data_IF_675802540538
#
_entry.id   IF_675802540538
#
_cell.length_a   1.000
_cell.length_b   1.000
_cell.length_c   1.000
_cell.angle_alpha   90.00
_cell.angle_beta   90.00
_cell.angle_gamma   90.00
#
_symmetry.space_group_name_H-M   'P 1'
#
loop_
_entity.id
_entity.type
_entity.pdbx_description
1 polymer ?
#
# COMPACT_ATOMS: atom_id res chain seq x y z
N UNK A 1 -33.48 -22.40 -0.82
CA UNK A 1 -32.10 -22.34 0.20
C UNK A 1 -32.47 -20.33 0.35
N UNK A 2 -32.47 -19.62 -0.68
CA UNK A 2 -32.75 -17.83 -0.84
C UNK A 2 -33.49 -17.82 -0.03
N UNK A 3 -35.14 -18.01 -0.09
CA UNK A 3 -36.49 -17.75 0.81
C UNK A 3 -35.77 -18.03 2.27
N UNK A 4 -35.65 -19.59 2.45
CA UNK A 4 -34.74 -19.43 4.10
C UNK A 4 -34.10 -18.64 4.46
N UNK A 5 -32.87 -18.05 3.42
CA UNK A 5 -31.48 -17.52 4.25
C UNK A 5 -32.32 -15.89 3.82
N UNK A 6 -33.03 -15.39 3.12
CA UNK A 6 -33.66 -14.11 3.61
C UNK A 6 -34.63 -14.21 4.90
N UNK A 7 -35.27 -15.16 5.27
CA UNK A 7 -36.55 -14.71 6.41
C UNK A 7 -35.43 -15.03 7.62
N UNK A 8 -34.02 -15.66 7.60
CA UNK A 8 -33.89 -15.66 8.64
C UNK A 8 -32.40 -14.25 8.74
N UNK A 9 -32.26 -13.75 7.49
CA UNK A 9 -31.68 -12.46 7.51
C UNK A 9 -32.82 -11.21 8.00
N UNK A 10 -34.18 -11.33 8.10
CA UNK A 10 -34.88 -10.56 7.86
C UNK A 10 -35.31 -10.87 9.98
N UNK A 11 -35.49 -11.82 10.17
CA UNK A 11 -35.54 -12.86 11.89
C UNK A 11 -33.95 -12.23 12.63
N UNK A 12 -33.11 -12.15 11.73
CA UNK A 12 -31.79 -11.40 12.20
C UNK A 12 -32.09 -9.79 12.88
N UNK A 13 -32.49 -9.12 11.75
CA UNK A 13 -32.60 -7.53 11.32
C UNK A 13 -33.73 -6.92 12.62
N UNK A 14 -34.71 -8.02 12.55
CA UNK A 14 -35.66 -7.77 14.10
C UNK A 14 -35.27 -7.77 15.16
N UNK A 15 -34.34 -9.23 15.69
CA UNK A 15 -33.68 -9.34 16.92
C UNK A 15 -32.61 -8.63 16.78
N UNK A 16 -31.95 -7.99 15.97
CA UNK A 16 -30.74 -6.55 16.42
C UNK A 16 -31.42 -5.47 16.66
N UNK A 17 -32.76 -5.12 16.15
CA UNK A 17 -33.27 -4.02 16.36
C UNK A 17 -33.41 -3.42 17.94
N UNK A 18 -33.71 -4.79 18.45
CA UNK A 18 -34.19 -4.42 20.02
C UNK A 18 -32.93 -4.45 21.29
N UNK A 19 -33.24 -3.92 21.51
CA UNK A 19 -32.23 -3.30 22.98
C UNK A 19 -31.69 -4.64 23.76
N UNK A 20 -32.51 -5.94 23.95
CA UNK A 20 -31.93 -6.82 24.85
C UNK A 20 -31.01 -7.93 24.66
N UNK A 21 -30.52 -8.34 25.75
CA UNK A 21 -29.25 -9.46 25.52
C UNK A 21 -29.79 -10.41 25.48
N UNK A 22 -30.87 -10.78 25.73
CA UNK A 22 -31.57 -12.33 25.39
C UNK A 22 -31.64 -11.69 23.14
N UNK A 23 -31.85 -11.45 22.89
CA UNK A 23 -32.64 -10.85 21.58
C UNK A 23 -30.86 -10.90 20.95
N UNK A 24 -29.82 -10.22 21.18
CA UNK A 24 -28.29 -10.82 20.75
C UNK A 24 -28.35 -12.17 21.11
N UNK A 25 -28.25 -12.90 21.87
CA UNK A 25 -27.72 -14.16 21.76
C UNK A 25 -28.79 -15.06 20.96
N UNK A 26 -29.95 -14.58 20.72
CA UNK A 26 -31.04 -15.78 19.48
C UNK A 26 -30.77 -15.21 18.39
N UNK A 27 -29.60 -14.09 18.07
CA UNK A 27 -29.22 -13.90 16.69
C UNK A 27 -27.72 -14.94 16.71
N UNK A 28 -26.85 -15.24 17.37
CA UNK A 28 -26.10 -16.62 17.43
C UNK A 28 -26.68 -17.42 16.65
N UNK A 29 -27.60 -18.58 17.25
CA UNK A 29 -27.65 -19.63 16.37
C UNK A 29 -27.85 -19.73 15.39
N UNK A 30 -28.85 -18.81 14.29
CA UNK A 30 -28.95 -18.26 12.78
C UNK A 30 -27.66 -18.26 12.08
N UNK A 31 -26.83 -17.47 12.87
CA UNK A 31 -25.19 -17.17 12.08
C UNK A 31 -24.56 -18.23 12.82
N UNK A 32 -24.20 -19.10 13.20
CA UNK A 32 -23.95 -20.47 13.29
C UNK A 32 -24.11 -21.20 12.13
N UNK A 33 -25.78 -21.52 12.21
CA UNK A 33 -26.61 -22.18 10.96
C UNK A 33 -25.77 -22.02 9.68
N UNK A 34 -26.01 -20.77 9.07
CA UNK A 34 -25.51 -20.05 7.95
C UNK A 34 -23.95 -20.69 7.55
N UNK A 35 -22.85 -20.65 9.12
CA UNK A 35 -21.80 -20.51 8.73
C UNK A 35 -21.46 -21.78 8.56
N UNK A 36 -22.29 -23.17 9.33
CA UNK A 36 -22.11 -24.77 9.06
C UNK A 36 -22.43 -24.71 8.05
N UNK A 37 -23.76 -24.55 7.29
CA UNK A 37 -24.09 -25.10 5.96
C UNK A 37 -22.94 -24.26 4.78
N UNK A 38 -22.68 -22.73 4.90
CA UNK A 38 -21.41 -22.72 3.99
C UNK A 38 -20.24 -23.77 4.30
N UNK A 39 -20.26 -24.10 5.78
CA UNK A 39 -18.94 -25.21 5.78
C UNK A 39 -19.00 -26.59 5.29
N UNK A 40 -20.33 -26.85 5.93
CA UNK A 40 -21.07 -28.59 5.18
C UNK A 40 -20.85 -28.37 3.65
N UNK A 41 -21.22 -27.66 3.19
CA UNK A 41 -21.17 -27.50 1.37
C UNK A 41 -20.13 -27.41 0.50
N UNK A 42 -19.03 -26.35 1.57
CA UNK A 42 -18.09 -26.27 1.15
C UNK A 42 -16.91 -27.94 1.10
N UNK A 43 -17.37 -28.66 1.65
CA UNK A 43 -16.42 -30.24 2.20
C UNK A 43 -17.03 -30.73 1.18
N UNK A 44 -18.09 -30.64 0.08
CA UNK A 44 -18.73 -31.50 -0.55
C UNK A 44 -18.07 -31.34 -2.41
N UNK A 45 -17.17 -32.27 -1.97
CA UNK A 45 -16.32 -32.02 -3.36
C UNK A 45 -16.82 -32.90 -4.44
N UNK A 46 -17.91 -33.24 -4.73
CA UNK A 46 -18.39 -34.51 -6.04
C UNK A 46 -19.63 -34.14 -6.64
N UNK A 47 -19.98 -32.74 -7.02
CA UNK A 47 -21.08 -32.30 -8.45
C UNK A 47 -20.76 -31.77 -8.82
N UNK A 48 -20.79 -31.45 -10.36
CA UNK A 48 -20.58 -29.59 -10.91
C UNK A 48 -22.23 -29.44 -11.07
N UNK A 49 -22.46 -28.75 -9.57
CA UNK A 49 -23.71 -28.10 -9.87
C UNK A 49 -23.63 -26.24 -9.48
N UNK A 50 -23.85 -26.00 -10.67
CA UNK A 50 -24.15 -24.43 -10.85
C UNK A 50 -24.32 -24.14 -9.68
N UNK A 51 -24.91 -24.13 -8.53
CA UNK A 51 -24.88 -23.60 -7.32
C UNK A 51 -23.69 -23.53 -6.93
N UNK A 52 -22.50 -24.13 -7.06
CA UNK A 52 -21.01 -23.39 -6.48
C UNK A 52 -20.24 -22.21 -6.89
N UNK A 53 -21.24 -21.72 -7.93
CA UNK A 53 -20.66 -20.81 -8.67
C UNK A 53 -21.36 -19.53 -7.89
N UNK A 54 -22.55 -19.40 -7.54
CA UNK A 54 -23.36 -18.65 -6.87
C UNK A 54 -22.96 -18.65 -5.19
N UNK A 55 -21.51 -19.80 -4.14
CA UNK A 55 -21.89 -19.58 -3.10
C UNK A 55 -20.73 -18.50 -2.79
N UNK A 56 -21.33 -17.51 -1.64
CA UNK A 56 -20.47 -16.57 -1.23
C UNK A 56 -18.99 -16.86 -0.93
N UNK A 57 -18.38 -15.70 -1.14
CA UNK A 57 -16.82 -15.85 -1.10
C UNK A 57 -15.93 -16.80 -1.91
N UNK A 58 -16.53 -18.13 -2.44
CA UNK A 58 -15.76 -19.31 -2.75
C UNK A 58 -16.07 -19.19 -4.16
N UNK A 59 -17.27 -19.53 -4.60
CA UNK A 59 -18.22 -19.32 -5.85
C UNK A 59 -18.02 -18.47 -6.78
N UNK A 60 -17.48 -17.31 -6.30
CA UNK A 60 -17.61 -15.91 -7.02
C UNK A 60 -16.21 -16.13 -7.47
N UNK A 61 -15.14 -16.19 -7.31
CA UNK A 61 -13.86 -16.11 -8.32
C UNK A 61 -14.05 -16.89 -9.73
N UNK A 62 -14.85 -17.94 -9.16
CA UNK A 62 -15.20 -19.33 -10.40
C UNK A 62 -15.75 -18.50 -11.43
N UNK A 63 -16.68 -17.82 -10.81
CA UNK A 63 -18.19 -17.27 -11.81
C UNK A 63 -17.85 -15.73 -12.26
N UNK A 64 -16.91 -15.06 -11.64
CA UNK A 64 -16.25 -13.85 -12.28
C UNK A 64 -15.58 -14.58 -13.91
N UNK A 65 -14.44 -15.56 -13.14
CA UNK A 65 -13.71 -16.01 -14.27
C UNK A 65 -14.55 -16.41 -15.38
N UNK A 66 -15.89 -16.78 -15.44
CA UNK A 66 -16.69 -17.73 -16.59
C UNK A 66 -17.23 -16.51 -17.36
N UNK A 67 -17.97 -15.20 -16.61
CA UNK A 67 -18.12 -13.98 -17.31
C UNK A 67 -17.12 -13.40 -17.69
N UNK A 68 -15.81 -13.37 -17.29
CA UNK A 68 -15.02 -12.98 -17.95
C UNK A 68 -14.63 -13.77 -19.69
N UNK A 69 -14.86 -14.76 -19.01
CA UNK A 69 -14.86 -15.68 -20.49
C UNK A 69 -15.84 -15.78 -21.60
N UNK A 70 -17.05 -14.58 -20.97
CA UNK A 70 -18.34 -14.80 -21.91
C UNK A 70 -19.14 -16.60 -21.97
N UNK A 71 -18.91 -16.86 -21.29
CA UNK A 71 -19.46 -18.42 -20.33
C UNK A 71 -20.73 -18.19 -19.74
N UNK A 72 -21.28 -17.40 -18.48
CA UNK A 72 -21.58 -16.99 -17.98
C UNK A 72 -22.34 -15.62 -17.99
N UNK A 73 -23.75 -15.03 -17.94
CA UNK A 73 -24.34 -13.60 -17.40
C UNK A 73 -23.80 -13.30 -16.45
N UNK A 74 -23.48 -12.08 -16.43
CA UNK A 74 -22.49 -11.14 -15.58
C UNK A 74 -23.74 -10.85 -14.52
N UNK A 75 -25.04 -10.66 -14.34
CA UNK A 75 -26.30 -10.24 -13.85
C UNK A 75 -26.30 -10.80 -12.57
N UNK A 76 -26.34 -12.19 -12.59
CA UNK A 76 -26.86 -13.00 -11.31
C UNK A 76 -25.32 -13.25 -10.70
N UNK A 77 -24.52 -13.44 -10.90
CA UNK A 77 -22.95 -13.07 -10.05
C UNK A 77 -22.74 -11.88 -9.84
N UNK A 78 -23.04 -11.03 -10.29
CA UNK A 78 -22.66 -9.16 -9.40
C UNK A 78 -24.08 -9.41 -8.58
N UNK A 79 -25.13 -9.64 -8.29
CA UNK A 79 -26.39 -9.69 -7.50
C UNK A 79 -25.90 -10.59 -5.93
N UNK A 80 -25.27 -11.86 -6.77
CA UNK A 80 -24.96 -12.85 -5.50
C UNK A 80 -23.33 -12.28 -4.79
N UNK A 81 -22.22 -11.83 -5.57
CA UNK A 81 -21.58 -11.04 -5.12
C UNK A 81 -21.71 -9.60 -3.68
N UNK A 82 -23.02 -8.93 -4.55
CA UNK A 82 -23.61 -7.62 -3.76
C UNK A 82 -24.03 -8.44 -1.86
N UNK A 83 -24.78 -9.22 -2.14
CA UNK A 83 -25.85 -9.83 -1.31
C UNK A 83 -24.55 -10.24 0.08
N UNK A 84 -23.56 -11.33 -0.57
CA UNK A 84 -22.23 -11.73 0.46
C UNK A 84 -21.27 -10.29 1.32
N UNK A 85 -21.36 -9.54 0.21
CA UNK A 85 -21.18 -8.02 0.96
C UNK A 85 -21.67 -7.44 2.00
N UNK A 86 -23.28 -7.59 1.65
CA UNK A 86 -23.68 -7.52 2.77
C UNK A 86 -24.16 -8.01 4.16
N UNK A 87 -24.58 -9.46 3.64
CA UNK A 87 -24.19 -10.16 4.59
C UNK A 87 -22.87 -10.26 5.34
N UNK A 88 -21.71 -10.11 5.06
CA UNK A 88 -20.38 -9.94 5.73
C UNK A 88 -20.73 -8.71 6.57
N UNK A 89 -21.04 -7.29 6.01
CA UNK A 89 -21.59 -5.93 6.75
C UNK A 89 -21.82 -6.27 7.64
N UNK A 90 -22.75 -6.91 7.68
CA UNK A 90 -24.21 -7.18 8.67
C UNK A 90 -23.37 -8.12 9.86
N UNK A 91 -23.08 -9.18 9.35
CA UNK A 91 -21.94 -10.28 10.34
C UNK A 91 -21.27 -9.23 11.37
N UNK A 92 -20.16 -7.86 10.64
CA UNK A 92 -19.26 -7.40 11.46
C UNK A 92 -19.69 -6.31 12.05
N UNK A 93 -21.33 -5.98 11.88
CA UNK A 93 -21.79 -5.11 12.58
C UNK A 93 -22.53 -5.36 13.50
N UNK A 94 -23.26 -7.06 13.86
CA UNK A 94 -23.73 -7.76 14.63
C UNK A 94 -22.80 -8.21 15.66
N UNK A 95 -21.17 -8.51 15.05
CA UNK A 95 -20.54 -8.98 16.11
C UNK A 95 -19.40 -7.72 16.87
N UNK A 96 -19.09 -6.23 15.95
CA UNK A 96 -18.80 -5.17 16.81
C UNK A 96 -19.90 -4.91 18.20
N UNK A 97 -21.39 -4.86 17.85
CA UNK A 97 -22.02 -4.74 18.82
C UNK A 97 -22.22 -5.61 19.63
N UNK A 98 -21.83 -7.18 19.68
CA UNK A 98 -21.87 -8.19 20.56
C UNK A 98 -20.57 -7.72 21.57
N UNK A 99 -19.04 -7.55 21.15
CA UNK A 99 -17.85 -7.66 21.87
C UNK A 99 -18.00 -6.19 22.69
N UNK A 100 -18.84 -4.95 22.11
CA UNK A 100 -19.08 -3.85 22.99
C UNK A 100 -19.93 -4.05 24.26
N UNK A 101 -21.40 -5.01 23.44
CA UNK A 101 -22.32 -5.38 25.47
C UNK A 101 -21.58 -6.02 26.00
N UNK A 102 -20.97 -7.48 25.69
CA UNK A 102 -20.09 -8.23 26.84
C UNK A 102 -19.00 -7.28 27.30
N UNK A 103 -18.56 -6.57 26.94
CA UNK A 103 -17.29 -5.58 27.36
C UNK A 103 -17.53 -4.62 28.61
N UNK A 104 -19.02 -4.08 28.45
CA UNK A 104 -19.86 -3.59 29.28
C UNK A 104 -20.48 -4.39 30.20
N UNK A 105 -20.71 -5.70 30.05
CA UNK A 105 -20.93 -6.73 31.06
C UNK A 105 -19.79 -7.27 32.17
N UNK A 106 -18.66 -7.89 31.64
CA UNK A 106 -17.94 -7.83 32.14
C UNK A 106 -17.14 -7.26 32.86
N UNK A 107 -17.21 -5.79 32.29
CA UNK A 107 -16.36 -4.91 33.18
C UNK A 107 -17.17 -4.07 34.53
N UNK A 108 -18.44 -4.34 34.68
CA UNK A 108 -19.48 -4.05 35.81
C UNK A 108 -19.31 -5.18 36.74
N UNK A 109 -18.68 -6.25 36.86
CA UNK A 109 -18.73 -7.51 37.39
C UNK A 109 -16.81 -6.98 38.23
N UNK A 110 -15.59 -6.58 37.73
CA UNK A 110 -14.87 -6.28 38.27
C UNK A 110 -14.04 -5.27 39.01
N UNK A 111 -14.73 -4.11 38.41
CA UNK A 111 -14.68 -3.00 39.04
C UNK A 111 -15.12 -2.08 39.36
N UNK A 112 -15.71 -1.09 40.70
CA UNK A 112 -16.41 0.20 41.16
C UNK A 112 -16.79 1.04 39.97
N UNK A 113 -18.48 0.68 40.13
CA UNK A 113 -18.77 1.92 38.89
C UNK A 113 -18.63 2.82 38.86
N UNK A 114 -17.74 3.36 40.07
CA UNK A 114 -16.67 5.23 40.29
C UNK A 114 -15.14 4.87 39.59
N UNK A 115 -14.90 3.82 39.44
CA UNK A 115 -13.69 3.40 39.14
C UNK A 115 -13.73 3.78 37.27
N UNK A 116 -14.43 2.70 37.05
CA UNK A 116 -15.31 2.94 35.29
C UNK A 116 -15.29 4.22 35.36
N UNK A 117 -16.51 4.90 35.33
CA UNK A 117 -16.97 6.31 35.12
C UNK A 117 -15.55 7.13 35.43
N UNK A 118 -14.42 7.12 36.35
CA UNK A 118 -13.38 7.69 36.01
C UNK A 118 -12.50 7.75 34.67
N UNK A 119 -12.19 6.44 34.86
CA UNK A 119 -11.58 5.71 33.53
C UNK A 119 -11.69 6.09 32.25
N UNK A 120 -13.52 5.31 32.00
CA UNK A 120 -13.96 6.06 30.73
C UNK A 120 -14.08 7.55 30.66
N UNK A 121 -14.42 8.01 32.08
CA UNK A 121 -13.86 9.99 31.51
C UNK A 121 -12.70 10.11 31.74
N UNK A 122 -11.44 9.61 31.59
CA UNK A 122 -10.10 9.97 31.44
C UNK A 122 -10.03 9.59 30.25
N UNK A 123 -10.46 8.46 29.57
CA UNK A 123 -10.28 7.86 28.12
C UNK A 123 -11.33 8.67 27.46
N UNK A 124 -12.52 9.13 27.67
CA UNK A 124 -13.19 10.15 26.59
C UNK A 124 -12.29 11.63 26.97
N UNK A 125 -11.98 11.81 28.17
CA UNK A 125 -11.04 13.24 27.98
C UNK A 125 -9.58 13.65 27.26
N UNK A 126 -8.86 12.38 27.39
CA UNK A 126 -7.49 11.73 26.00
C UNK A 126 -8.34 11.68 25.03
N UNK A 127 -9.35 10.99 24.68
CA UNK A 127 -10.01 11.03 23.07
C UNK A 127 -10.51 11.89 22.89
N UNK A 128 -10.97 13.01 23.26
CA UNK A 128 -11.44 14.43 23.50
C UNK A 128 -10.36 15.25 23.00
N UNK A 129 -9.09 14.94 22.88
CA UNK A 129 -7.97 16.43 22.77
C UNK A 129 -7.43 16.41 21.19
N UNK A 130 -7.29 15.73 20.08
CA UNK A 130 -6.97 15.42 19.03
C UNK A 130 -7.37 16.99 18.05
N UNK A 131 -8.84 17.43 17.73
CA UNK A 131 -9.15 18.31 17.10
C UNK A 131 -8.76 19.61 17.92
N UNK A 132 -8.69 19.59 19.44
CA UNK A 132 -8.60 20.63 19.76
C UNK A 132 -7.16 21.46 19.84
N UNK A 133 -6.53 20.10 20.22
CA UNK A 133 -4.91 20.38 20.68
C UNK A 133 -4.23 19.39 20.05
N UNK A 134 -4.09 19.05 18.57
CA UNK A 134 -3.36 18.48 18.17
C UNK A 134 -1.72 18.66 18.79
N UNK A 135 -1.09 17.45 18.89
CA UNK A 135 0.09 16.85 19.46
C UNK A 135 1.36 17.67 18.45
N UNK A 136 1.06 17.79 17.09
CA UNK A 136 1.80 18.02 16.20
C UNK A 136 1.37 19.11 14.90
N UNK A 137 2.10 20.11 14.56
CA UNK A 137 1.48 20.85 13.26
C UNK A 137 2.49 20.33 11.97
N UNK A 138 2.03 19.50 11.62
CA UNK A 138 3.38 18.91 10.47
C UNK A 138 2.21 19.36 8.95
N UNK A 139 2.85 20.45 8.66
CA UNK A 139 2.65 20.88 6.89
C UNK A 139 1.11 22.18 6.85
N UNK A 140 0.65 22.13 8.21
CA UNK A 140 -0.39 23.27 8.57
C UNK A 140 -2.02 22.19 8.63
N UNK A 141 -1.52 20.68 8.65
CA UNK A 141 -2.52 20.27 8.53
C UNK A 141 -3.36 20.30 10.20
N UNK A 142 -5.01 20.62 9.84
CA UNK A 142 -5.69 20.50 10.61
C UNK A 142 -6.81 19.42 10.84
N UNK A 143 -6.76 18.68 12.04
CA UNK A 143 -7.93 17.94 12.13
C UNK A 143 -9.24 18.14 12.14
N UNK A 144 -10.48 17.39 11.62
CA UNK A 144 -12.02 18.07 11.43
C UNK A 144 -12.76 17.29 12.23
N UNK A 145 -12.49 15.78 12.15
CA UNK A 145 -13.31 14.92 12.44
C UNK A 145 -12.92 14.03 13.72
N UNK A 146 -13.52 13.96 14.74
CA UNK A 146 -13.47 12.74 15.53
C UNK A 146 -13.43 11.29 14.70
N UNK A 147 -12.61 10.47 15.38
CA UNK A 147 -12.48 9.44 15.49
C UNK A 147 -12.02 8.44 16.52
N UNK A 148 -12.29 7.15 16.67
CA UNK A 148 -12.03 6.27 17.54
C UNK A 148 -10.31 6.09 16.99
N UNK A 149 -9.09 6.10 18.10
CA UNK A 149 -8.23 5.67 17.58
C UNK A 149 -8.11 4.87 16.79
N UNK A 150 -8.47 3.21 17.01
CA UNK A 150 -8.48 2.16 16.01
C UNK A 150 -8.72 2.62 14.55
N UNK A 151 -10.22 2.46 14.27
CA UNK A 151 -11.21 2.85 13.29
C UNK A 151 -10.48 4.51 12.51
N UNK A 152 -9.04 5.50 13.08
CA UNK A 152 -8.28 6.35 12.78
C UNK A 152 -7.10 5.63 11.91
N UNK A 153 -6.27 5.04 12.91
CA UNK A 153 -5.19 4.13 13.04
C UNK A 153 -5.80 3.23 11.13
N UNK A 154 -6.55 2.83 11.38
CA UNK A 154 -6.80 1.28 10.35
C UNK A 154 -7.50 1.79 9.04
N UNK A 155 -8.06 2.70 9.27
CA UNK A 155 -7.79 3.91 8.29
C UNK A 155 -7.11 4.78 7.41
N UNK A 156 -6.03 5.19 8.15
CA UNK A 156 -5.05 5.28 7.47
C UNK A 156 -4.21 4.70 7.13
N UNK A 157 -4.17 3.31 7.29
CA UNK A 157 -3.23 2.12 7.10
C UNK A 157 -3.85 1.41 5.87
N UNK A 158 -5.17 1.50 5.66
CA UNK A 158 -6.18 0.63 4.75
C UNK A 158 -6.24 1.83 3.43
N UNK A 159 -6.52 2.85 3.26
CA UNK A 159 -6.35 3.78 2.39
C UNK A 159 -5.40 3.49 0.87
N UNK A 160 -4.22 4.35 1.92
CA UNK A 160 -3.14 3.52 0.94
C UNK A 160 -3.17 2.12 0.33
N UNK A 161 -3.26 0.95 1.01
CA UNK A 161 -3.78 -0.33 0.13
C UNK A 161 -4.88 -0.22 -0.94
N UNK A 162 -6.24 0.42 -0.29
CA UNK A 162 -7.18 0.56 -1.17
C UNK A 162 -7.32 1.03 -2.67
N UNK A 163 -6.27 2.61 -2.76
CA UNK A 163 -6.63 3.54 -3.64
C UNK A 163 -5.33 2.74 -4.45
N UNK A 164 -3.82 2.18 -4.29
CA UNK A 164 -3.34 1.46 -4.85
C UNK A 164 -3.60 0.23 -5.72
N UNK A 165 -4.49 -0.87 -4.68
CA UNK A 165 -4.71 -1.79 -5.69
C UNK A 165 -6.02 -1.65 -6.35
N UNK A 166 -6.81 -0.25 -6.34
CA UNK A 166 -8.33 -0.08 -7.21
C UNK A 166 -7.51 0.49 -8.35
N UNK A 167 -7.04 1.28 -8.44
CA UNK A 167 -5.98 1.97 -9.80
C UNK A 167 -4.87 1.72 -10.51
N UNK A 168 -4.43 0.16 -10.27
CA UNK A 168 -3.51 -0.26 -10.57
C UNK A 168 -4.09 -1.53 -10.93
N UNK A 169 -5.58 -1.82 -10.31
CA UNK A 169 -6.52 -3.06 -10.89
C UNK A 169 -6.84 -2.76 -11.98
N UNK A 170 -7.53 -1.30 -12.20
CA UNK A 170 -7.97 -0.11 -13.11
C UNK A 170 -6.41 -0.46 -14.59
N UNK A 171 -5.48 0.59 -14.25
CA UNK A 171 -4.26 0.12 -15.16
C UNK A 171 -4.00 -1.02 -15.65
N UNK A 172 -4.37 -2.21 -15.23
CA UNK A 172 -4.06 -3.58 -15.83
C UNK A 172 -4.63 -4.10 -16.40
N UNK A 173 -6.30 -3.26 -16.48
CA UNK A 173 -7.29 -3.70 -17.73
C UNK A 173 -6.61 -3.64 -19.41
N UNK A 174 -6.58 -2.46 -19.61
CA UNK A 174 -5.81 -2.34 -21.02
C UNK A 174 -4.66 -3.06 -21.59
N UNK A 175 -3.56 -2.99 -20.43
CA UNK A 175 -2.85 -3.82 -20.73
C UNK A 175 -3.07 -5.44 -20.97
N UNK A 176 -4.29 -5.97 -19.85
CA UNK A 176 -4.85 -7.73 -20.23
C UNK A 176 -5.24 -7.83 -21.77
N UNK A 177 -6.19 -6.71 -21.83
CA UNK A 177 -6.71 -6.49 -23.20
C UNK A 177 -5.81 -6.68 -24.21
N UNK A 178 -4.77 -5.85 -24.04
CA UNK A 178 -3.92 -5.90 -25.25
C UNK A 178 -2.72 -7.18 -25.78
N UNK A 179 -2.58 -7.62 -24.30
CA UNK A 179 -1.86 -8.73 -24.37
C UNK A 179 -2.60 -10.44 -24.91
N UNK A 180 -4.26 -10.11 -24.73
CA UNK A 180 -4.79 -11.25 -25.35
C UNK A 180 -4.83 -10.77 -26.64
N UNK A 181 -4.61 -10.09 -27.30
CA UNK A 181 -4.67 -9.87 -28.36
C UNK A 181 -3.40 -10.58 -29.20
N UNK A 182 -2.14 -10.69 -28.63
CA UNK A 182 -1.13 -11.00 -29.27
C UNK A 182 -1.24 -12.49 -29.30
N UNK A 183 -0.47 -13.49 -30.11
CA UNK A 183 0.05 -14.88 -30.23
C UNK A 183 0.57 -15.45 -29.12
N UNK A 184 1.37 -14.82 -28.34
CA UNK A 184 2.15 -14.81 -26.81
C UNK A 184 0.95 -15.45 -25.69
N UNK A 185 -0.79 -15.02 -25.72
CA UNK A 185 -1.48 -15.01 -25.08
C UNK A 185 -1.44 -16.17 -24.49
N UNK A 186 -1.23 -17.53 -25.65
CA UNK A 186 -1.26 -18.81 -24.76
C UNK A 186 -0.16 -19.25 -23.97
N UNK A 187 0.55 -18.90 -23.98
CA UNK A 187 2.19 -18.91 -23.01
C UNK A 187 1.31 -17.94 -21.40
N UNK A 188 0.57 -17.04 -22.02
CA UNK A 188 -0.13 -16.66 -20.48
C UNK A 188 -1.41 -17.26 -19.90
N UNK A 189 -1.78 -17.55 -20.94
CA UNK A 189 -3.03 -18.73 -20.22
C UNK A 189 -2.44 -19.75 -19.64
N UNK A 190 -1.41 -20.41 -20.34
CA UNK A 190 -1.17 -21.56 -19.71
C UNK A 190 -0.16 -21.48 -18.41
N UNK A 191 1.04 -19.81 -18.15
CA UNK A 191 0.86 -19.67 -16.78
C UNK A 191 -0.56 -19.28 -15.78
N UNK A 192 -1.41 -18.85 -16.32
CA UNK A 192 -2.36 -18.64 -15.29
C UNK A 192 -3.19 -20.05 -14.49
N UNK A 193 -3.11 -21.12 -15.95
CA UNK A 193 -3.73 -22.38 -15.83
C UNK A 193 -2.74 -23.13 -14.64
N UNK A 194 -1.05 -23.34 -14.63
CA UNK A 194 0.13 -23.26 -14.10
C UNK A 194 -0.41 -22.65 -12.61
N UNK A 195 -0.56 -22.03 -12.47
CA UNK A 195 -0.44 -21.09 -11.17
C UNK A 195 -1.64 -22.36 -10.03
N UNK A 196 -2.84 -21.75 -11.40
CA UNK A 196 -3.76 -23.14 -10.25
C UNK A 196 -3.71 -24.12 -10.02
N UNK A 197 -2.90 -25.05 -10.87
CA UNK A 197 -2.15 -26.23 -10.48
C UNK A 197 -1.00 -26.72 -9.25
N UNK A 198 -0.59 -25.10 -8.59
CA UNK A 198 0.26 -25.39 -7.95
C UNK A 198 -0.40 -25.51 -6.26
N UNK A 199 0.40 -26.51 -5.68
CA UNK A 199 -0.20 -27.40 -4.13
C UNK A 199 1.07 -26.19 -3.48
N UNK A 200 1.93 -25.41 -3.56
CA UNK A 200 2.80 -24.78 -2.62
C UNK A 200 2.97 -23.20 -2.80
N UNK A 201 2.71 -22.67 -1.86
CA UNK A 201 2.80 -20.72 -2.10
C UNK A 201 4.10 -20.69 -2.38
N UNK A 202 5.24 -21.25 -2.34
CA UNK A 202 6.47 -20.38 -2.78
C UNK A 202 6.16 -20.80 -4.74
N UNK A 203 6.01 -21.74 -5.09
CA UNK A 203 5.85 -22.22 -6.60
C UNK A 203 4.61 -20.98 -7.12
N UNK A 204 3.66 -20.53 -6.52
CA UNK A 204 2.67 -19.66 -6.99
C UNK A 204 3.25 -17.90 -6.90
N UNK A 205 4.33 -18.02 -5.95
CA UNK A 205 5.17 -16.85 -6.22
C UNK A 205 6.15 -16.03 -6.65
N UNK A 206 6.66 -17.68 -7.22
CA UNK A 206 7.62 -17.37 -8.90
C UNK A 206 7.13 -17.16 -9.67
N UNK A 207 6.02 -18.43 -9.80
CA UNK A 207 5.53 -17.80 -11.45
C UNK A 207 4.75 -16.59 -11.64
N UNK A 208 4.04 -16.17 -10.06
CA UNK A 208 3.23 -14.70 -10.27
C UNK A 208 4.66 -13.41 -10.27
N UNK A 209 5.19 -13.99 -10.08
CA UNK A 209 6.53 -13.30 -10.29
C UNK A 209 7.35 -13.08 -12.20
N UNK A 210 7.21 -13.73 -12.49
CA UNK A 210 7.57 -14.29 -13.61
C UNK A 210 6.44 -13.56 -14.51
N UNK A 211 5.28 -13.88 -14.55
CA UNK A 211 4.10 -13.40 -14.69
C UNK A 211 4.11 -11.53 -14.97
N UNK A 212 4.30 -10.98 -13.94
CA UNK A 212 4.79 -9.40 -13.23
C UNK A 212 5.99 -9.05 -14.12
N UNK A 213 6.49 -10.25 -14.55
CA UNK A 213 8.27 -9.53 -15.30
C UNK A 213 7.63 -9.44 -16.81
N UNK A 214 6.62 -10.35 -17.50
CA UNK A 214 6.13 -10.45 -18.61
C UNK A 214 5.75 -9.23 -18.81
N UNK A 215 4.35 -8.81 -18.22
CA UNK A 215 3.90 -7.13 -17.91
C UNK A 215 4.87 -6.40 -17.93
N UNK A 216 5.65 -6.33 -17.07
CA UNK A 216 7.09 -4.97 -17.31
C UNK A 216 7.56 -4.96 -18.71
N UNK A 217 7.43 -5.98 -19.46
CA UNK A 217 8.25 -5.80 -20.68
C UNK A 217 6.90 -5.23 -21.85
N UNK A 218 5.58 -5.02 -21.28
CA UNK A 218 4.49 -4.43 -22.17
C UNK A 218 4.66 -2.63 -22.12
N UNK A 219 4.73 -2.40 -23.01
CA UNK A 219 4.50 -0.86 -23.46
C UNK A 219 3.20 -0.40 -22.86
N UNK A 220 2.20 -1.24 -23.12
CA UNK A 220 0.79 -0.47 -22.64
C UNK A 220 0.57 -0.46 -21.27
N UNK A 221 0.94 -2.05 -20.74
CA UNK A 221 1.26 -2.44 -19.40
C UNK A 221 2.09 -0.77 -18.46
N UNK A 222 3.09 -0.89 -18.65
CA UNK A 222 3.68 1.06 -18.20
C UNK A 222 3.27 1.91 -18.50
N UNK A 223 2.59 2.17 -19.68
CA UNK A 223 1.75 3.61 -19.80
C UNK A 223 0.36 3.73 -18.81
N UNK A 224 -0.16 2.66 -18.77
CA UNK A 224 -1.58 2.98 -18.00
C UNK A 224 -0.94 2.52 -16.88
N UNK A 225 0.46 2.03 -16.28
CA UNK A 225 0.09 2.12 -14.65
C UNK A 225 1.08 3.72 -14.39
N UNK A 226 1.90 4.42 -14.88
CA UNK A 226 2.18 5.70 -15.13
C UNK A 226 0.31 6.76 -15.00
N UNK A 227 -0.30 5.94 -16.00
CA UNK A 227 -1.89 7.00 -15.61
C UNK A 227 -2.39 6.49 -14.26
N UNK A 228 -2.21 5.56 -13.76
CA UNK A 228 -3.33 4.88 -12.38
C UNK A 228 -2.47 5.69 -11.25
N UNK A 229 -0.79 6.03 -11.50
CA UNK A 229 -0.22 6.90 -9.90
C UNK A 229 -0.96 8.01 -10.41
N UNK A 230 -0.91 8.77 -11.58
CA UNK A 230 -1.52 10.30 -11.64
C UNK A 230 -3.11 10.29 -10.91
N UNK A 231 -3.50 9.20 -11.05
CA UNK A 231 -5.05 8.56 -10.84
C UNK A 231 -4.92 9.00 -9.11
N UNK A 232 -4.30 8.12 -8.77
CA UNK A 232 -4.05 8.20 -7.48
C UNK A 232 -3.42 9.37 -6.49
N UNK A 233 -2.15 10.24 -7.18
CA UNK A 233 -2.33 11.57 -6.71
C UNK A 233 -3.57 11.94 -7.25
N UNK A 234 -4.36 12.33 -8.18
CA UNK A 234 -5.76 13.29 -8.34
C UNK A 234 -6.93 12.68 -6.97
N UNK A 235 -7.02 11.34 -6.85
CA UNK A 235 -7.56 11.11 -5.39
C UNK A 235 -7.14 11.38 -4.05
N UNK A 236 -5.89 11.82 -3.79
CA UNK A 236 -5.46 11.81 -2.72
C UNK A 236 -5.79 13.65 -2.76
N UNK A 237 -5.56 14.11 -3.71
CA UNK A 237 -5.50 15.55 -3.92
C UNK A 237 -7.41 15.52 -3.35
N UNK A 238 -8.47 14.96 -3.84
CA UNK A 238 -9.50 15.04 -3.94
C UNK A 238 -9.82 15.08 -2.73
N UNK A 239 -9.32 14.07 -2.14
CA UNK A 239 -9.75 13.70 -0.40
C UNK A 239 -9.34 14.79 0.23
N UNK A 240 -8.21 15.23 0.06
CA UNK A 240 -7.90 16.44 1.15
C UNK A 240 -8.49 17.80 1.12
N UNK A 241 -8.63 18.05 -0.53
CA UNK A 241 -9.52 19.59 -0.69
C UNK A 241 -10.69 19.19 -0.36
N UNK A 242 -11.57 18.22 -1.06
CA UNK A 242 -13.44 18.21 -0.83
C UNK A 242 -13.68 17.14 0.39
N UNK A 243 -12.58 16.50 0.99
CA UNK A 243 -13.14 14.94 1.92
C UNK A 243 -12.89 15.87 3.12
N UNK A 244 -11.09 16.21 3.51
CA UNK A 244 -11.17 16.63 4.78
C UNK A 244 -10.91 18.31 4.52
N UNK A 245 -11.60 19.18 3.64
CA UNK A 245 -11.75 20.75 3.14
C UNK A 245 -10.61 21.17 3.80
N UNK A 246 -9.26 20.84 3.62
CA UNK A 246 -7.64 21.02 3.90
C UNK A 246 -7.31 21.68 2.63
N UNK A 247 -6.27 22.73 3.15
CA UNK A 247 -5.45 22.95 1.67
C UNK A 247 -3.97 21.88 1.62
N UNK A 248 -3.84 21.78 -0.25
CA UNK A 248 -3.07 20.76 -0.44
C UNK A 248 -1.57 21.14 -0.27
N UNK A 249 -1.44 22.13 0.83
CA UNK A 249 -0.36 22.33 1.55
C UNK A 249 0.09 21.64 2.84
N UNK A 250 -1.18 21.27 3.02
CA UNK A 250 -1.23 20.09 4.09
C UNK A 250 -0.89 18.72 3.62
N UNK A 251 -0.38 18.50 2.33
CA UNK A 251 0.25 17.45 2.01
C UNK A 251 1.61 17.21 1.96
N UNK A 252 1.97 18.72 2.10
CA UNK A 252 3.55 19.29 1.79
C UNK A 252 3.47 19.93 0.30
N UNK A 253 2.29 20.60 -0.06
CA UNK A 253 2.32 21.66 -1.67
C UNK A 253 2.63 22.37 -1.41
N UNK A 254 3.58 22.83 -0.35
CA UNK A 254 3.88 24.63 -0.42
C UNK A 254 4.35 25.54 -1.66
N UNK A 255 3.46 26.60 -1.85
CA UNK A 255 3.74 27.16 -2.88
C UNK A 255 4.73 27.65 -2.92
N UNK A 256 5.06 28.41 -3.84
CA UNK A 256 6.56 28.95 -4.40
C UNK A 256 6.36 30.36 -3.40
N UNK A 257 4.94 30.93 -3.32
CA UNK A 257 5.07 32.39 -2.50
C UNK A 257 5.74 32.10 -1.15
N UNK A 258 4.94 30.94 -0.61
CA UNK A 258 4.66 30.55 1.16
C UNK A 258 6.13 30.39 1.39
N UNK A 259 7.01 29.42 0.60
CA UNK A 259 8.25 28.91 0.52
C UNK A 259 9.39 30.43 0.26
N UNK A 260 8.98 31.16 -0.37
CA UNK A 260 9.63 32.64 -0.32
C UNK A 260 10.10 32.79 1.15
N UNK A 261 8.54 33.47 1.24
CA UNK A 261 8.30 33.87 2.20
C UNK A 261 9.13 33.28 3.70
N UNK A 262 9.58 32.08 3.90
CA UNK A 262 10.57 31.40 4.81
C UNK A 262 11.61 31.38 4.61
N UNK A 263 12.13 32.12 3.44
CA UNK A 263 13.41 31.96 2.66
C UNK A 263 13.68 30.86 1.95
N UNK A 264 12.99 29.75 1.59
CA UNK A 264 13.78 29.06 0.85
C UNK A 264 13.10 28.45 -0.63
N UNK A 265 13.98 28.04 -1.15
CA UNK A 265 14.29 27.91 -2.79
C UNK A 265 12.79 27.49 -3.25
N UNK A 266 12.76 27.95 -4.12
CA UNK A 266 11.34 27.70 -5.30
C UNK A 266 11.06 26.08 -5.14
N UNK A 267 9.79 25.46 -5.55
CA UNK A 267 9.56 24.38 -6.16
C UNK A 267 10.72 23.51 -6.54
N UNK A 268 10.19 24.14 -7.18
CA UNK A 268 11.62 22.94 -8.74
C UNK A 268 12.62 23.22 -8.61
N UNK A 269 13.31 24.39 -7.89
CA UNK A 269 14.56 23.73 -7.37
C UNK A 269 15.28 23.15 -6.43
N UNK A 270 14.40 22.79 -5.62
CA UNK A 270 14.57 21.99 -4.60
C UNK A 270 13.71 20.47 -5.23
N UNK A 271 12.87 20.29 -6.25
CA UNK A 271 12.60 19.21 -6.93
C UNK A 271 14.00 18.44 -7.27
N UNK A 272 14.86 19.60 -8.42
CA UNK A 272 16.28 19.38 -9.16
C UNK A 272 17.22 18.87 -8.29
N UNK A 273 17.27 19.53 -6.60
CA UNK A 273 18.05 19.06 -5.43
C UNK A 273 17.87 18.19 -5.10
N UNK A 274 16.76 17.35 -5.02
CA UNK A 274 16.23 16.00 -4.76
C UNK A 274 16.37 14.92 -5.65
N UNK A 275 16.37 15.54 -6.82
CA UNK A 275 17.20 14.20 -7.99
C UNK A 275 18.49 14.30 -7.67
N UNK A 276 19.19 15.54 -7.54
CA UNK A 276 20.84 15.11 -7.53
C UNK A 276 20.97 14.49 -6.30
N UNK A 277 19.81 14.45 -5.27
CA UNK A 277 20.78 13.43 -3.82
C UNK A 277 20.33 12.33 -4.52
N UNK A 278 18.74 12.00 -4.71
CA UNK A 278 18.60 10.80 -5.19
C UNK A 278 19.63 9.99 -6.00
N UNK A 279 19.94 10.79 -6.81
CA UNK A 279 20.65 10.22 -8.34
C UNK A 279 22.21 9.71 -7.45
N UNK A 280 22.75 10.58 -6.57
CA UNK A 280 24.11 10.92 -5.61
C UNK A 280 23.91 9.27 -5.09
N UNK A 281 22.76 9.14 -3.86
CA UNK A 281 22.68 8.22 -3.01
C UNK A 281 22.70 6.69 -3.98
N UNK A 282 21.87 6.19 -4.69
CA UNK A 282 21.97 5.15 -5.47
C UNK A 282 23.00 4.94 -6.17
N UNK A 283 23.83 5.98 -6.52
CA UNK A 283 24.96 5.47 -7.31
C UNK A 283 26.05 5.42 -6.13
N UNK A 284 26.22 6.09 -5.47
CA UNK A 284 26.79 5.54 -3.99
C UNK A 284 26.89 4.13 -4.06
N UNK A 285 25.19 3.61 -3.53
CA UNK A 285 25.28 2.32 -3.44
C UNK A 285 25.56 1.14 -4.16
N UNK A 286 25.41 1.34 -6.04
CA UNK A 286 26.30 0.90 -7.38
C UNK A 286 27.43 0.73 -7.00
N UNK A 287 28.06 1.81 -6.59
CA UNK A 287 29.83 1.52 -6.81
C UNK A 287 29.98 1.21 -5.35
N UNK A 288 29.46 1.06 -4.13
CA UNK A 288 30.14 0.23 -3.31
C UNK A 288 29.84 -1.55 -3.67
N UNK A 289 28.34 -1.93 -4.32
CA UNK A 289 28.07 -2.91 -4.93
C UNK A 289 28.95 -3.74 -5.90
N UNK A 290 29.65 -2.88 -7.24
CA UNK A 290 30.90 -2.72 -7.74
C UNK A 290 31.73 -3.22 -7.16
N UNK A 291 32.43 -2.32 -6.03
CA UNK A 291 33.75 -2.30 -5.86
C UNK A 291 33.79 -3.32 -4.80
N UNK A 292 32.75 -4.16 -3.98
CA UNK A 292 32.30 -5.06 -3.42
C UNK A 292 32.46 -6.50 -4.63
N UNK A 293 32.75 -6.20 -5.71
CA UNK A 293 32.84 -7.57 -6.77
C UNK A 293 30.92 -7.89 -6.71
N UNK A 294 30.20 -7.46 -5.88
CA UNK A 294 28.67 -7.97 -5.60
C UNK A 294 27.80 -7.76 -7.28
N UNK A 295 28.20 -6.73 -7.74
CA UNK A 295 27.74 -6.11 -9.49
C UNK A 295 28.84 -6.41 -10.56
N UNK A 296 28.67 -6.43 -11.70
CA UNK A 296 29.41 -6.31 -12.48
C UNK A 296 28.57 -5.33 -14.07
N UNK A 297 29.05 -4.69 -14.22
CA UNK A 297 29.25 -4.51 -15.81
C UNK A 297 29.34 -4.69 -16.90
N UNK A 298 28.69 -5.17 -17.56
CA UNK A 298 28.52 -5.84 -18.67
C UNK A 298 28.32 -5.52 -20.41
N UNK A 299 28.02 -4.50 -20.43
CA UNK A 299 27.86 -3.63 -21.38
C UNK A 299 26.25 -2.33 -21.18
N UNK A 300 25.97 -1.75 -22.57
CA UNK A 300 24.98 -0.61 -22.79
C UNK A 300 24.28 -1.89 -23.25
N UNK A 301 22.59 -2.17 -22.91
CA UNK A 301 21.45 -2.75 -23.22
C UNK A 301 20.42 -2.19 -24.05
N UNK A 302 20.36 -0.28 -24.21
CA UNK A 302 19.32 -0.16 -24.55
C UNK A 302 19.44 0.00 -26.26
N UNK A 303 18.91 -0.03 -26.59
CA UNK A 303 18.78 -0.31 -28.54
C UNK A 303 17.67 0.67 -29.41
N UNK A 304 17.33 0.18 -30.14
CA UNK A 304 16.12 1.03 -30.99
C UNK A 304 15.03 0.35 -30.85
N UNK A 305 14.81 -0.87 -29.89
CA UNK A 305 14.07 -2.07 -30.05
C UNK A 305 13.31 -1.74 -28.77
N UNK A 306 13.97 -1.21 -27.50
CA UNK A 306 12.99 -1.28 -26.20
C UNK A 306 13.15 0.56 -25.93
N UNK A 307 13.76 1.43 -27.13
CA UNK A 307 13.52 3.10 -26.59
C UNK A 307 12.40 3.52 -26.45
N UNK A 308 10.68 2.89 -26.72
CA UNK A 308 9.92 3.71 -26.63
C UNK A 308 9.61 2.98 -25.30
N UNK A 309 9.55 1.46 -24.66
CA UNK A 309 10.05 1.35 -23.34
C UNK A 309 10.27 1.96 -22.43
N UNK A 310 11.60 2.46 -22.74
CA UNK A 310 12.54 2.99 -21.66
C UNK A 310 11.93 4.40 -21.40
N UNK A 311 11.15 5.53 -22.76
CA UNK A 311 10.67 6.58 -22.54
C UNK A 311 9.23 6.24 -21.57
N UNK A 312 8.61 5.04 -21.68
CA UNK A 312 7.59 5.31 -20.91
C UNK A 312 8.05 4.96 -19.72
N UNK A 313 8.98 3.64 -19.39
CA UNK A 313 9.60 4.25 -17.43
C UNK A 313 9.93 4.91 -17.31
N UNK A 314 10.43 5.90 -18.24
CA UNK A 314 10.75 7.71 -17.35
C UNK A 314 9.63 8.30 -16.90
N UNK A 315 8.12 8.36 -17.98
CA UNK A 315 7.11 8.30 -17.72
C UNK A 315 6.28 7.99 -16.57
N UNK A 316 6.82 6.63 -16.27
CA UNK A 316 6.52 5.99 -14.92
C UNK A 316 6.50 6.19 -13.67
N UNK A 317 8.25 6.13 -13.67
CA UNK A 317 8.62 6.53 -12.45
C UNK A 317 8.65 7.95 -11.27
N UNK A 318 8.11 9.19 -12.55
CA UNK A 318 7.73 10.96 -11.82
C UNK A 318 6.99 10.11 -10.99
N UNK A 319 5.37 10.07 -11.60
CA UNK A 319 4.06 9.65 -10.58
C UNK A 319 4.53 8.71 -9.67
N UNK A 320 5.18 7.36 -9.84
CA UNK A 320 4.94 6.36 -9.04
C UNK A 320 5.81 6.55 -7.48
N UNK A 321 6.92 7.15 -8.04
CA UNK A 321 7.89 7.88 -6.58
C UNK A 321 7.26 8.98 -5.89
N UNK A 322 6.94 9.39 -7.01
CA UNK A 322 6.11 11.02 -6.03
C UNK A 322 4.92 10.15 -5.30
N UNK A 323 4.01 9.31 -5.84
CA UNK A 323 2.73 8.77 -5.39
C UNK A 323 2.95 8.02 -3.91
N UNK A 324 4.19 7.59 -3.95
CA UNK A 324 4.23 6.72 -2.56
C UNK A 324 4.67 7.75 -2.02
N UNK A 325 5.41 8.80 -1.66
CA UNK A 325 6.32 9.71 -0.89
C UNK A 325 4.71 10.72 -0.43
N UNK A 326 3.42 11.02 -1.55
CA UNK A 326 2.49 11.38 -1.68
C UNK A 326 1.53 10.86 -0.50
N UNK A 327 1.73 9.69 -0.43
CA UNK A 327 0.70 8.79 0.20
C UNK A 327 1.39 8.55 1.57
N UNK A 328 2.67 8.15 2.01
CA UNK A 328 3.50 8.69 3.16
C UNK A 328 3.64 9.22 3.78
N UNK A 329 4.03 10.42 3.16
CA UNK A 329 4.77 11.72 3.78
C UNK A 329 3.83 12.98 3.86
N UNK A 330 3.23 12.95 2.62
CA UNK A 330 2.21 13.95 1.99
C UNK A 330 0.58 13.78 2.86
N UNK A 331 0.08 12.41 2.86
CA UNK A 331 -1.04 12.09 3.25
C UNK A 331 -0.51 11.01 4.75
N UNK A 332 -0.36 10.58 4.76
CA UNK A 332 -0.29 9.71 6.25
C UNK A 332 0.39 10.21 7.62
N UNK A 333 1.24 11.03 6.84
CA UNK A 333 2.59 11.49 8.12
C UNK A 333 1.67 12.57 8.76
N UNK A 334 1.64 13.68 8.41
CA UNK A 334 0.91 15.28 9.02
C UNK A 334 -0.43 14.89 9.82
N UNK A 335 -1.39 13.90 9.39
CA UNK A 335 -2.84 13.31 10.09
C UNK A 335 -2.33 12.14 11.43
N UNK A 336 -1.16 11.37 10.98
CA UNK A 336 -0.50 10.30 12.53
C UNK A 336 0.03 11.32 13.71
N UNK A 337 0.53 12.12 12.38
CA UNK A 337 1.56 13.33 13.82
C UNK A 337 0.82 14.29 14.80
N UNK A 338 -0.70 14.90 13.90
CA UNK A 338 -1.26 15.51 14.84
C UNK A 338 -2.52 14.82 15.77
N UNK A 339 -2.23 13.50 15.96
CA UNK A 339 -2.75 12.79 16.98
C UNK A 339 -2.12 12.53 17.79
N UNK A 340 -0.88 11.75 17.10
CA UNK A 340 0.04 10.82 18.19
C UNK A 340 1.52 10.97 18.31
N UNK A 341 1.18 12.08 17.78
CA UNK A 341 2.97 13.14 17.36
C UNK A 341 4.05 12.61 16.60
N UNK A 342 4.61 13.31 16.16
CA UNK A 342 5.90 13.34 15.43
C UNK A 342 6.62 11.94 15.18
N UNK A 343 7.29 11.30 16.54
CA UNK A 343 8.06 10.28 16.17
C UNK A 343 7.25 8.81 16.02
N UNK A 344 6.46 8.73 16.55
CA UNK A 344 5.26 8.23 15.99
C UNK A 344 4.53 7.91 14.64
N UNK A 345 4.22 9.18 14.16
CA UNK A 345 4.42 8.99 13.15
C UNK A 345 5.00 8.90 11.70
N UNK A 346 6.48 9.42 12.17
CA UNK A 346 7.86 9.11 11.22
C UNK A 346 7.74 7.33 11.68
N UNK A 347 7.61 6.81 12.30
CA UNK A 347 7.79 5.11 12.84
C UNK A 347 6.66 4.60 12.06
N UNK A 348 5.07 5.27 12.11
CA UNK A 348 4.26 4.19 11.81
C UNK A 348 4.37 4.29 10.04
N UNK A 349 4.38 5.49 9.65
CA UNK A 349 4.79 5.60 7.77
C UNK A 349 6.00 4.94 7.69
N UNK A 350 6.58 4.91 8.26
CA UNK A 350 7.98 4.10 7.50
C UNK A 350 7.90 2.66 7.49
N UNK A 351 7.03 2.39 8.59
CA UNK A 351 6.53 0.59 8.81
C UNK A 351 6.07 0.62 7.87
N UNK A 352 4.56 1.20 7.46
CA UNK A 352 3.58 0.82 6.45
C UNK A 352 4.26 0.91 5.09
N UNK A 353 5.18 1.70 5.27
CA UNK A 353 5.98 1.88 3.64
C UNK A 353 6.46 0.31 3.45
N UNK A 354 7.41 -0.56 4.12
CA UNK A 354 8.20 -1.31 4.30
C UNK A 354 6.86 -2.46 4.30
N UNK A 355 6.07 -2.50 4.99
CA UNK A 355 4.81 -3.70 4.78
C UNK A 355 4.33 -3.84 3.31
N UNK A 356 4.12 -2.60 2.54
CA UNK A 356 3.55 -2.43 1.65
C UNK A 356 4.39 -3.37 -0.04
N UNK A 357 5.75 -3.88 0.45
CA UNK A 357 6.36 -4.54 -0.27
C UNK A 357 6.83 -5.73 0.25
N UNK A 358 5.77 -6.34 0.96
CA UNK A 358 5.83 -7.96 2.27
C UNK A 358 5.70 -9.00 0.79
N UNK A 359 4.88 -8.51 -0.38
CA UNK A 359 4.73 -9.59 -1.15
C UNK A 359 5.41 -9.01 -2.21
N UNK A 360 6.25 -8.72 -2.48
CA UNK A 360 7.43 -8.63 -3.29
C UNK A 360 8.62 -9.58 -3.50
N UNK A 361 8.91 -9.83 -4.79
CA UNK A 361 9.95 -11.37 -4.83
C UNK A 361 11.28 -10.81 -4.25
N UNK A 362 11.71 -11.49 -3.32
CA UNK A 362 13.17 -11.79 -2.79
C UNK A 362 12.79 -10.50 -1.16
N UNK A 363 11.47 -9.89 -0.98
CA UNK A 363 11.65 -9.31 0.50
C UNK A 363 12.11 -10.13 1.66
N UNK A 364 12.75 -9.82 2.31
CA UNK A 364 13.84 -10.20 3.70
C UNK A 364 13.56 -9.19 4.59
N UNK A 365 14.26 -9.84 5.75
CA UNK A 365 14.12 -9.31 6.99
C UNK A 365 14.85 -8.33 7.16
N UNK A 366 16.23 -8.20 5.95
CA UNK A 366 16.74 -7.06 5.99
C UNK A 366 16.55 -5.93 5.07
N UNK A 367 15.82 -6.15 3.87
CA UNK A 367 14.46 -5.33 2.95
C UNK A 367 13.85 -4.48 4.26
N UNK A 368 12.94 -5.20 5.00
CA UNK A 368 12.29 -4.71 5.79
C UNK A 368 13.13 -3.32 6.87
N UNK A 369 13.93 -4.01 7.15
CA UNK A 369 14.54 -3.01 8.05
C UNK A 369 15.34 -1.52 6.79
N UNK A 370 15.66 -1.77 6.02
CA UNK A 370 16.04 -1.06 4.75
C UNK A 370 15.37 0.00 4.57
N UNK A 371 14.16 -0.60 4.22
CA UNK A 371 12.84 0.28 3.66
C UNK A 371 12.01 1.09 4.78
N UNK A 372 11.97 0.78 5.72
CA UNK A 372 11.86 1.42 7.52
C UNK A 372 13.04 2.57 7.47
N UNK A 373 14.36 2.22 7.57
CA UNK A 373 15.16 2.83 7.68
C UNK A 373 15.48 4.25 6.16
N UNK A 374 15.15 4.05 5.29
CA UNK A 374 15.20 5.03 3.96
C UNK A 374 13.98 5.74 4.14
N UNK A 375 12.42 5.39 4.41
CA UNK A 375 11.27 5.61 4.92
C UNK A 375 11.58 6.57 5.67
N UNK A 376 12.41 6.22 6.62
CA UNK A 376 12.55 7.41 8.35
C UNK A 376 13.55 8.41 7.70
N UNK A 377 14.24 8.21 7.10
CA UNK A 377 15.18 9.43 6.54
C UNK A 377 14.29 10.44 5.61
N UNK A 378 13.55 9.64 4.77
CA UNK A 378 13.06 10.84 3.56
C UNK A 378 11.89 11.44 4.60
N UNK A 379 10.74 10.67 5.53
CA UNK A 379 9.73 11.72 6.60
C UNK A 379 11.01 12.46 7.27
N UNK A 380 12.22 12.37 7.70
CA UNK A 380 12.98 13.51 8.58
C UNK A 380 13.22 15.10 7.26
N UNK A 381 13.54 14.26 6.65
CA UNK A 381 14.00 15.56 5.51
C UNK A 381 12.81 15.96 5.28
N UNK A 382 11.67 15.61 4.69
CA UNK A 382 10.68 16.28 4.42
C UNK A 382 9.76 16.87 5.49
N UNK A 383 10.17 16.62 6.94
CA UNK A 383 10.09 17.55 8.13
C UNK A 383 10.85 18.43 8.35
N UNK A 384 12.04 18.18 7.80
CA UNK A 384 13.05 19.61 7.94
C UNK A 384 12.83 20.43 7.09
N UNK A 385 12.46 19.91 5.62
CA UNK A 385 12.31 20.82 4.15
C UNK A 385 10.54 21.84 4.77
N UNK A 386 9.85 21.06 5.51
CA UNK A 386 7.95 21.60 5.61
C UNK A 386 7.88 21.34 3.91
N UNK A 387 8.05 20.53 3.26
CA UNK A 387 7.02 19.94 2.11
C UNK A 387 7.88 18.66 1.71
N UNK A 388 7.29 17.89 0.41
CA UNK A 388 7.76 16.63 0.02
C UNK A 388 8.82 16.45 -1.40
N UNK A 389 8.70 17.95 -1.82
CA UNK A 389 9.19 18.43 -3.24
C UNK A 389 10.43 17.01 -3.43
N UNK A 390 11.37 17.61 -2.38
CA UNK A 390 12.48 17.00 -2.25
C UNK A 390 12.62 15.71 -2.20
N UNK A 391 12.16 14.69 -1.31
CA UNK A 391 12.10 13.23 -1.47
C UNK A 391 10.99 12.84 -2.45
N UNK A 392 10.30 13.43 -2.77
CA UNK A 392 10.08 12.29 -4.55
C UNK A 392 10.26 12.45 -5.55
N UNK A 393 11.67 13.60 -5.82
CA UNK A 393 12.62 14.01 -6.39
C UNK A 393 13.02 12.86 -6.40
N UNK A 394 13.92 12.60 -4.96
CA UNK A 394 14.79 11.50 -4.56
C UNK A 394 14.69 10.25 -4.40
N UNK A 395 12.99 9.93 -4.12
CA UNK A 395 12.47 8.38 -4.40
C UNK A 395 12.52 8.41 -5.78
N UNK A 396 11.88 9.13 -7.26
CA UNK A 396 11.62 8.89 -8.39
C UNK A 396 12.70 8.67 -8.74
N UNK A 397 13.83 9.28 -8.70
CA UNK A 397 15.18 9.35 -9.66
C UNK A 397 16.24 8.00 -8.86
N UNK A 398 15.94 7.60 -7.74
CA UNK A 398 16.50 6.29 -6.89
C UNK A 398 15.94 5.23 -7.61
N UNK A 399 14.75 4.90 -7.99
CA UNK A 399 14.00 3.90 -8.56
C UNK A 399 14.32 3.78 -10.12
N UNK A 400 14.28 5.24 -11.05
CA UNK A 400 14.49 5.03 -12.01
C UNK A 400 15.85 4.67 -12.14
N UNK A 401 16.87 5.19 -11.73
CA UNK A 401 18.21 4.89 -11.93
C UNK A 401 18.64 3.18 -11.09
N UNK A 402 18.11 2.89 -10.21
CA UNK A 402 18.40 1.58 -10.19
C UNK A 402 17.79 0.63 -11.05
N UNK A 403 16.49 1.16 -11.40
CA UNK A 403 16.34 0.18 -12.45
C UNK A 403 16.60 -0.14 -14.05
N UNK A 404 16.35 1.78 -14.51
CA UNK A 404 16.43 1.64 -16.09
C UNK A 404 17.67 2.60 -15.82
N UNK A 405 17.72 2.94 -15.25
CA UNK A 405 19.78 3.49 -15.59
C UNK A 405 20.81 2.25 -15.29
N UNK A 406 20.91 1.65 -13.92
CA UNK A 406 22.41 0.43 -13.88
C UNK A 406 21.55 -0.99 -14.51
N UNK A 407 20.21 -1.02 -14.29
CA UNK A 407 19.64 -2.38 -14.92
C UNK A 407 19.38 -3.48 -13.57
N UNK A 408 19.19 -3.50 -12.49
CA UNK A 408 18.81 -3.53 -11.42
C UNK A 408 17.44 -4.02 -10.75
N UNK A 409 16.79 -4.73 -9.72
CA UNK A 409 15.89 -5.01 -9.37
C UNK A 409 15.40 -3.94 -8.67
N UNK A 410 14.35 -3.50 -8.97
CA UNK A 410 13.46 -2.20 -7.67
C UNK A 410 12.49 -2.68 -6.80
N UNK A 411 12.85 -3.05 -5.52
CA UNK A 411 12.16 -4.04 -4.51
C UNK A 411 11.49 -5.31 -5.24
N UNK A 412 12.41 -5.60 -5.64
CA UNK A 412 11.84 -7.20 -6.52
C UNK A 412 11.15 -7.25 -7.77
N UNK A 413 11.10 -5.94 -8.80
CA UNK A 413 10.48 -5.92 -9.55
C UNK A 413 11.81 -5.79 -10.76
N UNK A 414 11.96 -6.78 -11.63
CA UNK A 414 12.79 -6.50 -12.69
C UNK A 414 12.52 -5.38 -13.55
N UNK A 415 13.16 -5.06 -14.64
CA UNK A 415 13.19 -4.41 -15.76
C UNK A 415 13.94 -4.28 -16.84
N UNK A 416 12.86 -4.37 -17.96
CA UNK A 416 12.90 -5.04 -19.35
C UNK A 416 13.64 -3.78 -20.32
N UNK A 417 14.04 -2.70 -19.37
CA UNK A 417 14.75 -1.43 -20.47
C UNK A 417 15.41 -1.00 -19.38
N UNK A 418 17.05 -1.23 -19.88
CA UNK A 418 18.26 -0.29 -19.16
C UNK A 418 19.19 0.29 -19.90
N UNK A 419 19.74 1.20 -19.74
CA UNK A 419 21.43 1.55 -20.22
C UNK A 419 22.20 0.93 -20.18
N UNK A 420 22.35 0.46 -18.49
CA UNK A 420 23.46 -0.64 -18.44
C UNK A 420 23.00 -1.76 -18.33
N UNK A 421 24.05 -3.18 -19.18
CA UNK A 421 23.56 -4.12 -18.48
C UNK A 421 24.66 -4.41 -17.38
N UNK A 422 23.66 -4.21 -16.40
CA UNK A 422 24.70 -4.61 -15.25
C UNK A 422 23.93 -6.61 -14.52
N UNK A 423 24.47 -7.17 -13.92
CA UNK A 423 24.05 -8.32 -13.05
C UNK A 423 25.15 -8.46 -11.95
N UNK A 424 24.31 -9.38 -11.09
CA UNK A 424 25.24 -10.48 -10.01
C UNK A 424 26.07 -10.99 -10.35
N UNK A 425 27.40 -10.65 -9.84
CA UNK A 425 28.50 -11.65 -10.44
C UNK A 425 28.22 -13.03 -9.67
N UNK A 426 29.56 -14.07 -10.17
CA UNK A 426 29.49 -15.22 -9.20
C UNK A 426 30.21 -15.28 -7.70
N UNK A 427 30.42 -13.96 -7.16
CA UNK A 427 30.88 -14.00 -5.96
C UNK A 427 29.61 -13.02 -4.68
N UNK A 428 28.87 -12.93 -5.72
CA UNK A 428 27.24 -12.15 -5.21
C UNK A 428 26.82 -12.98 -3.88
N UNK A 429 27.00 -12.26 -3.10
CA UNK A 429 25.70 -12.73 -1.84
C UNK A 429 24.81 -11.95 -1.68
N UNK A 430 23.43 -12.50 -1.57
CA UNK A 430 22.14 -12.05 -1.57
C UNK A 430 22.39 -10.97 -0.36
N UNK A 431 23.15 -11.30 1.01
CA UNK A 431 23.13 -10.41 2.18
C UNK A 431 23.63 -8.97 1.80
N UNK A 432 24.75 -9.26 1.03
CA UNK A 432 25.49 -7.77 0.65
C UNK A 432 24.85 -6.98 -0.63
N UNK A 433 24.15 -7.84 -1.61
CA UNK A 433 23.80 -7.23 -2.70
C UNK A 433 22.28 -7.13 -2.17
N UNK A 434 21.02 -7.62 -1.76
CA UNK A 434 19.78 -7.75 -1.47
C UNK A 434 19.36 -8.74 -2.46
N UNK A 435 19.86 -10.10 -2.98
CA UNK A 435 19.36 -10.68 -4.03
C UNK A 435 18.55 -10.48 -5.12
N UNK A 436 17.20 -11.37 -5.23
CA UNK A 436 16.29 -10.85 -6.09
C UNK A 436 15.26 -9.64 -5.56
N UNK A 437 15.15 -9.04 -4.52
CA UNK A 437 14.69 -7.97 -4.10
C UNK A 437 15.54 -6.47 -4.58
N UNK A 438 16.73 -6.98 -4.95
CA UNK A 438 17.50 -5.53 -5.56
C UNK A 438 18.41 -4.68 -4.51
N UNK A 439 19.09 -3.96 -4.41
CA UNK A 439 20.02 -3.39 -3.82
C UNK A 439 19.71 -3.22 -2.69
N UNK A 440 18.30 -3.02 -2.49
CA UNK A 440 17.69 -2.40 -1.11
C UNK A 440 17.33 -3.31 -0.41
N UNK A 441 17.27 -4.48 -0.73
CA UNK A 441 17.63 -5.49 0.16
C UNK A 441 19.02 -6.21 0.90
N UNK A 442 19.88 -5.79 0.73
CA UNK A 442 21.17 -5.84 0.80
C UNK A 442 21.76 -4.90 1.72
N UNK A 443 23.09 -5.67 2.48
CA UNK A 443 23.96 -4.49 3.79
C UNK A 443 24.64 -3.25 2.46
N UNK A 444 25.06 -3.18 1.22
CA UNK A 444 25.19 -2.48 0.46
C UNK A 444 24.36 -1.10 0.53
N UNK A 445 23.18 -1.14 0.68
CA UNK A 445 22.41 -0.26 0.66
C UNK A 445 22.24 0.20 1.83
N UNK A 446 22.30 -0.45 3.38
CA UNK A 446 22.79 0.06 4.50
C UNK A 446 23.48 0.71 4.71
N UNK A 447 24.66 0.56 4.33
CA UNK A 447 25.91 1.26 4.48
C UNK A 447 25.62 2.83 4.20
N UNK A 448 25.17 2.86 2.96
CA UNK A 448 24.53 4.48 2.53
C UNK A 448 23.32 4.86 3.30
N UNK A 449 22.53 4.20 3.88
CA UNK A 449 21.48 4.71 4.44
C UNK A 449 21.99 5.39 5.45
N UNK A 450 23.19 4.42 6.45
CA UNK A 450 23.83 5.04 7.54
C UNK A 450 24.51 5.97 7.44
N UNK A 451 25.17 6.50 6.44
CA UNK A 451 26.10 7.74 5.83
C UNK A 451 25.41 8.54 5.65
N UNK A 452 23.99 8.69 4.93
CA UNK A 452 23.17 9.60 4.72
C UNK A 452 22.20 10.17 6.43
N UNK A 453 21.78 9.04 6.94
CA UNK A 453 21.57 9.62 8.44
C UNK A 453 22.73 10.41 9.24
N UNK A 454 24.14 10.00 9.59
CA UNK A 454 24.80 10.68 9.80
C UNK A 454 24.75 12.28 9.16
N UNK A 455 24.90 12.43 7.84
CA UNK A 455 25.08 13.47 7.34
C UNK A 455 23.93 14.45 7.51
N UNK A 456 22.52 14.15 7.50
CA UNK A 456 21.54 14.45 8.00
C UNK A 456 21.42 15.21 9.39
N UNK A 457 21.89 14.10 10.33
CA UNK A 457 22.08 15.19 11.57
C UNK A 457 23.10 15.77 11.97
N UNK A 458 24.67 16.06 10.95
CA UNK A 458 25.36 16.51 10.89
C UNK A 458 24.98 18.03 10.67
N UNK A 459 24.31 17.97 9.18
CA UNK A 459 23.84 19.05 8.51
C UNK A 459 22.89 20.08 9.54
N UNK A 460 21.95 19.52 10.31
CA UNK A 460 20.76 19.75 11.09
C UNK A 460 21.79 20.19 12.28
N UNK A 461 22.46 20.22 12.96
CA UNK A 461 23.39 20.95 14.12
C UNK A 461 23.61 21.93 13.68
N UNK A 462 24.00 22.02 12.21
CA UNK A 462 24.96 23.34 11.48
C UNK A 462 23.47 24.70 11.49
N UNK A 463 22.36 24.34 11.08
CA UNK A 463 21.35 25.21 10.95
C UNK A 463 20.96 25.60 12.31
N UNK A 464 20.74 26.98 12.53
CA UNK A 464 20.63 27.64 14.35
C UNK A 464 18.84 27.34 13.48
N UNK A 465 18.49 27.02 15.17
CA UNK A 465 17.43 26.49 15.15
C UNK A 465 16.08 27.93 14.85
N UNK A 466 14.98 27.52 13.99
CA UNK A 466 14.24 27.98 13.38
C UNK A 466 13.63 28.58 14.91
N UNK A 467 13.55 29.94 14.94
CA UNK A 467 12.92 30.51 16.35
C UNK A 467 11.41 30.21 15.94
N UNK A 468 10.84 29.04 16.75
CA UNK A 468 9.41 28.21 16.56
C UNK A 468 8.84 29.39 17.65
#
# INVERSE_FOLDING_TARGET
LSLAVMISAITILISCMSNSIVSAQTAFLPIFLIVLVACVTCMNTTSPNVINYYLPIYGHFYGIGDCLMGTMKVLPIAMCCLTSVLLAAIALLVSRRLLQTEMFTVAVESKSDKELRKAAARAKKEADDYVSRARANVFGYRPRKRKPLSRFLIGHAMLPLALLSVFQTLAMIPAIISYMKTTESVRFLNMFRDISGLGKIRDVMDESAALFSEFMSNNYFILFMGIGYWCIIGAYMLIVRFGERNRLSTMGFSSGKALSEQGKKAPWKMYLMGMGLGFLMISCVYIVMFVTGQVSFKGFALSSDNALLFIFYILMWIPQGATEEIMMRGYMMPRIAGRLGVPFAVFFSSFCFSVMHASNAGFSVLAMINLVLIAALFALIALRDGHIYRVCAMHTLWNFCQGNLFGLEVSGNPQSASIFASGYTKMSSDLMSGGAFGPEGGLCVTIVIAIAFIIFFVTRKNEKPANV
#
